data_IF_063233589267
#
_entry.id   IF_063233589267
#
_cell.length_a   1.000
_cell.length_b   1.000
_cell.length_c   1.000
_cell.angle_alpha   90.00
_cell.angle_beta   90.00
_cell.angle_gamma   90.00
#
_symmetry.space_group_name_H-M   'P 1'
#
loop_
_entity.id
_entity.type
_entity.pdbx_description
1 polymer ?
#
# COMPACT_ATOMS: atom_id res chain seq x y z
N UNK A 1 30.45 7.11 -1.85
CA UNK A 1 29.23 8.08 -0.82
C UNK A 1 28.62 8.31 -1.19
N UNK A 2 27.49 6.69 -1.29
CA UNK A 2 26.21 6.65 -1.92
C UNK A 2 25.17 6.74 -0.65
N UNK A 3 25.92 6.13 0.68
CA UNK A 3 25.06 5.58 1.42
C UNK A 3 24.71 7.44 2.54
N UNK A 4 25.48 7.94 2.52
CA UNK A 4 24.86 9.22 3.45
C UNK A 4 23.86 9.88 3.02
N UNK A 5 23.90 10.46 1.79
CA UNK A 5 22.59 11.12 1.28
C UNK A 5 21.30 10.13 1.06
N UNK A 6 21.56 8.39 0.78
CA UNK A 6 20.61 7.81 0.85
C UNK A 6 19.62 7.97 2.02
N UNK A 7 20.30 7.46 2.88
CA UNK A 7 19.60 7.66 4.47
C UNK A 7 19.43 8.44 5.00
N UNK A 8 19.57 9.51 4.88
CA UNK A 8 19.35 10.93 4.79
C UNK A 8 18.00 11.77 4.58
N UNK A 9 18.40 11.09 3.24
CA UNK A 9 16.53 11.28 2.67
C UNK A 9 15.83 10.37 2.81
N UNK A 10 16.11 9.10 3.34
CA UNK A 10 14.76 8.08 3.49
C UNK A 10 14.58 8.63 5.10
N UNK A 11 15.54 8.95 5.99
CA UNK A 11 15.14 9.41 7.33
C UNK A 11 13.95 10.61 7.61
N UNK A 12 14.67 11.57 6.58
CA UNK A 12 13.24 12.91 6.65
C UNK A 12 12.14 12.49 5.86
N UNK A 13 11.81 11.58 5.15
CA UNK A 13 10.67 10.62 4.57
C UNK A 13 9.67 10.00 5.62
N UNK A 14 10.62 9.09 6.05
CA UNK A 14 10.07 8.27 7.08
C UNK A 14 9.79 9.28 8.33
N UNK A 15 10.44 10.22 8.86
CA UNK A 15 9.50 10.98 9.94
C UNK A 15 8.52 11.95 9.18
N UNK A 16 8.42 12.21 8.16
CA UNK A 16 7.42 12.76 7.46
C UNK A 16 6.26 12.24 7.22
N UNK A 17 6.51 10.94 7.51
CA UNK A 17 5.24 10.14 6.84
C UNK A 17 4.99 9.06 8.10
N UNK A 18 5.36 9.45 9.16
CA UNK A 18 5.16 8.45 10.16
C UNK A 18 3.83 8.38 10.72
N UNK A 19 3.09 9.89 10.99
CA UNK A 19 1.90 10.40 11.25
C UNK A 19 0.73 10.12 10.77
N UNK A 20 0.69 9.44 8.98
CA UNK A 20 -0.13 8.78 8.51
C UNK A 20 -1.05 7.67 8.92
N UNK A 21 -2.03 7.58 8.80
CA UNK A 21 -2.60 6.68 8.87
C UNK A 21 -3.80 6.43 8.19
N UNK A 22 -4.08 5.36 7.63
CA UNK A 22 -5.40 4.31 7.27
C UNK A 22 -6.70 3.77 8.04
N UNK A 23 -7.83 4.61 8.28
CA UNK A 23 -8.81 4.65 8.94
C UNK A 23 -9.76 3.92 8.13
N UNK A 24 -11.00 3.03 8.69
CA UNK A 24 -11.56 2.10 8.52
C UNK A 24 -12.00 2.24 7.29
N UNK A 25 -12.45 3.23 6.79
CA UNK A 25 -13.23 4.17 6.06
C UNK A 25 -12.05 3.90 4.01
N UNK A 26 -10.99 3.75 4.59
CA UNK A 26 -9.80 3.57 3.25
C UNK A 26 -9.86 4.74 3.37
N UNK A 27 -9.59 6.10 4.10
CA UNK A 27 -9.29 7.59 3.96
C UNK A 27 -7.54 7.09 4.34
N UNK A 28 -6.69 7.84 3.83
CA UNK A 28 -5.41 8.20 4.67
C UNK A 28 -5.67 9.60 5.62
N UNK A 29 -5.34 9.81 6.58
CA UNK A 29 -5.07 10.97 7.25
C UNK A 29 -3.98 10.92 8.04
N UNK A 30 -3.66 12.58 8.36
CA UNK A 30 -2.96 12.79 9.49
C UNK A 30 -3.04 12.42 10.76
N UNK A 31 -2.49 12.33 11.77
CA UNK A 31 -2.54 12.51 13.18
C UNK A 31 -3.93 13.79 13.55
N UNK A 32 -4.22 15.10 12.94
CA UNK A 32 -4.39 16.06 13.21
C UNK A 32 -5.79 15.81 12.80
N UNK A 33 -5.93 14.34 12.03
CA UNK A 33 -7.41 14.45 11.16
C UNK A 33 -7.71 15.12 9.39
N UNK A 34 -6.57 15.46 9.09
CA UNK A 34 -6.80 15.99 7.97
C UNK A 34 -6.21 14.85 6.88
N UNK A 35 -7.36 14.86 6.05
CA UNK A 35 -7.59 13.98 4.29
C UNK A 35 -6.13 14.30 3.66
N UNK A 36 -5.34 13.49 3.41
CA UNK A 36 -4.48 13.11 2.81
C UNK A 36 -4.27 12.45 1.36
N UNK A 37 -5.18 11.12 1.69
CA UNK A 37 -5.85 10.56 0.39
C UNK A 37 -7.18 10.24 0.86
N UNK A 38 -8.16 10.05 -0.33
CA UNK A 38 -9.71 9.76 -0.35
C UNK A 38 -9.69 8.44 -0.20
N UNK A 39 -8.64 7.46 -1.14
CA UNK A 39 -8.99 6.53 -1.44
C UNK A 39 -7.20 5.70 -0.87
N UNK A 40 -6.45 4.94 0.09
CA UNK A 40 -5.80 4.24 0.18
C UNK A 40 -5.12 3.73 -1.18
N UNK A 41 -4.01 4.51 -1.79
CA UNK A 41 -3.21 3.35 -3.26
C UNK A 41 -4.46 4.02 -4.17
N UNK A 42 -4.97 4.60 -3.97
CA UNK A 42 -6.00 4.88 -5.34
C UNK A 42 -7.27 3.57 -5.30
N UNK A 43 -6.67 2.77 -5.29
CA UNK A 43 -7.56 1.10 -5.23
C UNK A 43 -7.69 0.52 -3.98
N UNK A 44 -7.66 1.01 -2.99
CA UNK A 44 -7.82 0.65 -1.52
C UNK A 44 -7.05 -0.21 -1.29
N UNK A 45 -5.95 -1.00 -2.18
CA UNK A 45 -5.15 -2.37 -2.13
C UNK A 45 -3.83 -2.43 -1.47
N UNK A 46 -3.39 -3.26 -0.63
CA UNK A 46 -2.26 -3.28 0.38
C UNK A 46 -1.14 -3.79 -0.38
N UNK A 47 -0.29 -3.16 -0.90
CA UNK A 47 0.84 -4.08 -1.79
C UNK A 47 1.68 -5.08 -1.50
N UNK A 48 1.53 -5.37 -0.16
CA UNK A 48 1.66 -6.50 0.48
C UNK A 48 0.84 -7.64 0.07
N UNK A 49 -0.52 -7.21 0.25
CA UNK A 49 -1.59 -8.23 -0.40
C UNK A 49 -1.94 -8.74 -1.62
N UNK A 50 -0.87 -7.71 -2.57
CA UNK A 50 -1.63 -7.74 -4.03
C UNK A 50 -0.28 -8.34 -4.37
N UNK A 51 -0.72 -9.18 -5.91
CA UNK A 51 0.16 -9.82 -6.33
C UNK A 51 0.59 -9.48 -7.43
N UNK A 52 2.00 -8.46 -7.20
CA UNK A 52 2.55 -7.57 -7.85
C UNK A 52 2.08 -6.66 -8.33
N UNK A 53 0.96 -5.99 -7.31
CA UNK A 53 0.51 -4.20 -7.75
C UNK A 53 -1.04 -4.87 -8.73
N UNK A 54 -1.19 -6.19 -9.06
CA UNK A 54 -2.78 -5.94 -9.37
C UNK A 54 -3.80 -6.32 -8.57
N UNK A 55 -4.99 -5.55 -8.69
CA UNK A 55 -5.91 -5.60 -7.72
C UNK A 55 -6.33 -6.98 -7.27
N UNK A 56 -6.47 -8.38 -8.89
CA UNK A 56 -6.42 -9.39 -8.45
C UNK A 56 -6.56 -10.55 -9.85
N UNK A 57 -5.20 -11.05 -9.53
CA UNK A 57 -5.07 -11.66 -10.60
C UNK A 57 -5.83 -12.98 -11.32
N UNK A 58 -7.24 -12.31 -11.76
CA UNK A 58 -8.53 -13.13 -12.19
C UNK A 58 -7.76 -14.41 -12.65
N UNK A 59 -6.82 -14.46 -13.87
CA UNK A 59 -6.27 -15.96 -14.10
C UNK A 59 -5.83 -17.17 -13.23
N UNK A 60 -4.76 -16.58 -12.37
CA UNK A 60 -4.56 -17.37 -11.13
C UNK A 60 -5.81 -18.04 -10.25
N UNK A 61 -6.60 -17.23 -10.09
CA UNK A 61 -7.77 -17.46 -9.23
C UNK A 61 -8.92 -18.44 -10.03
N UNK A 62 -8.71 -18.19 -11.74
CA UNK A 62 -9.26 -19.04 -12.26
C UNK A 62 -8.86 -20.58 -12.27
N UNK A 63 -7.71 -20.33 -12.56
CA UNK A 63 -6.47 -21.80 -12.61
C UNK A 63 -6.21 -22.54 -11.45
N UNK A 64 -6.83 -21.95 -9.87
CA UNK A 64 -6.89 -22.89 -9.18
C UNK A 64 -8.09 -23.16 -8.55
N UNK A 65 -9.22 -22.60 -9.40
CA UNK A 65 -10.78 -23.26 -9.14
C UNK A 65 -11.00 -24.58 -9.89
N UNK A 66 -10.15 -24.60 -11.25
CA UNK A 66 -10.14 -25.58 -12.21
C UNK A 66 -9.45 -27.05 -11.98
N UNK A 67 -8.63 -26.39 -10.93
CA UNK A 67 -7.68 -27.87 -10.45
C UNK A 67 -8.58 -28.23 -9.04
N UNK A 68 -8.89 -27.41 -8.11
CA UNK A 68 -9.91 -27.92 -6.94
C UNK A 68 -10.82 -28.87 -7.78
N UNK A 69 -11.53 -28.56 -8.95
CA UNK A 69 -13.08 -29.44 -9.02
C UNK A 69 -12.65 -30.74 -10.07
N UNK A 70 -11.13 -31.34 -9.80
CA UNK A 70 -10.71 -32.88 -10.53
C UNK A 70 -10.04 -33.20 -9.30
#
# INVERSE_FOLDING_TARGET
>A
IRTAQSGYMQRRLVNALEDLNVRSDGLVTDNKGQVIQSVFGEEGIDPAKSDFGHVANLDKLIDEMRIKDN
#
